data_IF_261497374363
#
_entry.id   IF_261497374363
#
_cell.length_a   1.000
_cell.length_b   1.000
_cell.length_c   1.000
_cell.angle_alpha   90.00
_cell.angle_beta   90.00
_cell.angle_gamma   90.00
#
_symmetry.space_group_name_H-M   'P 1'
#
loop_
_entity.id
_entity.type
_entity.pdbx_description
1 polymer ?
#
# COMPACT_ATOMS: atom_id res chain seq x y z
N UNK A 1 -25.26 -23.64 10.00
CA UNK A 1 -23.85 -23.38 11.00
C UNK A 1 -22.96 -22.09 10.12
N UNK A 2 -23.48 -22.60 8.65
CA UNK A 2 -22.50 -21.47 7.52
C UNK A 2 -23.08 -20.22 7.94
N UNK A 3 -24.19 -19.95 8.22
CA UNK A 3 -25.00 -18.38 8.48
C UNK A 3 -24.17 -17.96 9.63
N UNK A 4 -23.89 -18.44 10.54
CA UNK A 4 -23.08 -17.68 11.95
C UNK A 4 -21.46 -17.76 11.43
N UNK A 5 -20.88 -18.39 10.74
CA UNK A 5 -19.64 -18.76 10.42
C UNK A 5 -19.40 -16.99 9.46
N UNK A 6 -20.47 -17.00 8.69
CA UNK A 6 -20.32 -15.97 7.41
C UNK A 6 -20.52 -14.44 8.16
N UNK A 7 -21.17 -14.70 9.13
CA UNK A 7 -21.60 -13.28 9.92
C UNK A 7 -20.59 -12.57 10.69
N UNK A 8 -19.84 -14.10 11.77
CA UNK A 8 -18.66 -13.30 12.71
C UNK A 8 -17.60 -12.58 11.83
N UNK A 9 -17.31 -13.32 10.47
CA UNK A 9 -16.30 -13.07 9.85
C UNK A 9 -16.48 -12.06 8.98
N UNK A 10 -17.39 -11.59 8.87
CA UNK A 10 -17.80 -9.82 7.94
C UNK A 10 -17.71 -8.75 9.37
N UNK A 11 -18.42 -9.43 10.57
CA UNK A 11 -17.76 -8.22 11.54
C UNK A 11 -16.50 -8.73 11.69
N UNK A 12 -15.75 -9.69 11.74
CA UNK A 12 -14.73 -9.53 12.14
C UNK A 12 -13.28 -8.33 11.16
N UNK A 13 -13.85 -8.42 9.77
CA UNK A 13 -13.27 -7.54 8.43
C UNK A 13 -13.66 -6.37 8.40
N UNK A 14 -14.44 -6.31 9.13
CA UNK A 14 -15.74 -4.72 9.12
C UNK A 14 -14.36 -3.45 10.56
N UNK A 15 -14.25 -4.80 11.35
CA UNK A 15 -13.51 -4.53 12.23
C UNK A 15 -12.06 -4.22 11.88
N UNK A 16 -11.39 -5.05 11.58
CA UNK A 16 -9.70 -4.78 10.92
C UNK A 16 -9.74 -3.55 10.15
N UNK A 17 -10.78 -3.51 9.21
CA UNK A 17 -10.84 -2.57 7.87
C UNK A 17 -11.01 -1.06 8.82
N UNK A 18 -12.00 -0.98 9.80
CA UNK A 18 -11.77 0.47 11.00
C UNK A 18 -10.47 0.69 11.59
N UNK A 19 -10.01 -0.12 11.92
CA UNK A 19 -8.50 -0.21 12.54
C UNK A 19 -7.33 0.20 11.68
N UNK A 20 -7.48 -0.58 10.62
CA UNK A 20 -6.37 -0.20 9.78
C UNK A 20 -6.79 1.20 8.60
N UNK A 21 -7.43 2.03 8.96
CA UNK A 21 -8.46 2.92 8.75
C UNK A 21 -7.97 4.48 9.54
N UNK A 22 -8.18 3.81 10.59
CA UNK A 22 -7.70 4.60 11.79
C UNK A 22 -5.82 4.67 12.03
N UNK A 23 -5.65 3.79 11.76
CA UNK A 23 -3.79 3.62 11.55
C UNK A 23 -3.41 4.58 10.77
N UNK A 24 -4.04 4.52 8.93
CA UNK A 24 -3.57 5.22 8.17
C UNK A 24 -3.76 6.77 8.45
N UNK A 25 -4.85 7.29 9.04
CA UNK A 25 -5.50 8.41 9.63
C UNK A 25 -4.29 9.02 10.47
N UNK A 26 -3.94 8.29 11.43
CA UNK A 26 -3.26 8.56 12.47
C UNK A 26 -1.60 8.75 12.10
N UNK A 27 -1.13 8.00 10.85
CA UNK A 27 0.11 8.18 10.24
C UNK A 27 -0.13 9.27 9.38
N UNK A 28 -0.86 9.79 9.06
CA UNK A 28 -0.59 11.08 7.44
C UNK A 28 -1.13 12.25 9.06
N UNK A 29 -2.03 12.14 9.90
CA UNK A 29 -1.66 13.22 10.98
C UNK A 29 -0.27 13.30 11.63
N UNK A 30 0.63 12.44 11.73
CA UNK A 30 2.02 12.11 12.56
C UNK A 30 2.86 12.81 11.47
N UNK A 31 2.58 12.39 10.18
CA UNK A 31 3.58 13.36 8.80
C UNK A 31 3.53 14.79 9.08
N UNK A 32 2.40 15.21 8.89
CA UNK A 32 2.18 16.95 9.03
C UNK A 32 2.41 17.14 10.56
N UNK A 33 2.50 16.90 11.67
CA UNK A 33 3.05 17.22 13.16
C UNK A 33 4.66 17.28 12.59
N UNK A 34 4.89 16.21 11.94
CA UNK A 34 6.41 16.33 11.78
C UNK A 34 6.93 17.16 10.65
N UNK A 35 6.60 18.12 10.03
CA UNK A 35 6.91 18.57 8.81
C UNK A 35 6.77 20.60 9.79
N UNK A 36 5.60 19.99 10.37
CA UNK A 36 5.40 21.75 11.00
C UNK A 36 6.64 21.55 12.57
N UNK A 37 6.94 20.58 12.97
CA UNK A 37 7.72 20.81 14.11
C UNK A 37 9.25 20.86 13.46
N UNK A 38 9.62 21.06 12.60
CA UNK A 38 10.89 20.82 11.50
C UNK A 38 11.21 22.25 10.87
N UNK A 39 9.86 23.22 11.02
CA UNK A 39 9.96 24.26 10.22
C UNK A 39 10.77 25.35 10.46
N UNK A 40 11.31 25.69 11.15
CA UNK A 40 12.17 26.27 12.23
C UNK A 40 13.62 26.34 12.03
N UNK A 41 14.28 24.68 10.73
CA UNK A 41 15.32 24.63 10.73
C UNK A 41 15.35 23.88 9.05
N UNK A 42 16.16 24.90 8.13
CA UNK A 42 15.99 24.38 6.70
C UNK A 42 16.59 23.16 6.63
N UNK A 43 17.59 22.87 7.07
CA UNK A 43 17.93 21.34 7.27
C UNK A 43 17.23 19.93 7.72
N UNK A 44 16.76 20.45 8.63
CA UNK A 44 15.38 19.09 9.14
C UNK A 44 14.24 19.60 8.83
N UNK A 45 14.15 20.73 7.11
CA UNK A 45 13.01 20.61 6.91
C UNK A 45 12.81 20.04 6.21
N UNK A 46 14.15 19.16 5.27
CA UNK A 46 13.90 18.64 3.97
C UNK A 46 14.05 16.94 4.58
N UNK A 47 14.67 16.97 5.01
CA UNK A 47 14.10 15.51 6.12
C UNK A 47 13.33 14.84 6.42
N UNK A 48 12.35 16.22 7.70
CA UNK A 48 11.41 15.67 7.63
C UNK A 48 9.66 15.91 6.55
N UNK A 49 10.21 16.40 5.43
CA UNK A 49 9.50 16.56 4.27
C UNK A 49 9.66 14.89 2.81
N UNK A 50 10.78 14.58 3.32
CA UNK A 50 11.32 13.17 2.69
C UNK A 50 10.46 12.08 3.47
N UNK A 51 11.12 12.19 4.74
CA UNK A 51 10.25 11.36 6.22
C UNK A 51 8.46 11.64 5.85
N UNK A 52 7.87 12.32 5.88
CA UNK A 52 6.36 12.81 5.39
C UNK A 52 5.89 12.15 4.23
N UNK A 53 6.99 12.26 3.13
CA UNK A 53 6.68 11.87 1.80
C UNK A 53 6.65 10.07 2.63
N UNK A 54 7.32 9.47 3.09
CA UNK A 54 7.21 8.01 2.93
C UNK A 54 6.14 7.93 4.10
N UNK A 55 6.11 8.26 5.06
CA UNK A 55 5.19 8.18 5.94
C UNK A 55 3.72 8.00 5.39
N UNK A 56 3.17 9.23 4.39
CA UNK A 56 2.12 9.27 3.49
C UNK A 56 1.90 8.32 2.65
N UNK A 57 2.55 7.63 1.76
CA UNK A 57 2.68 6.66 0.86
C UNK A 57 2.53 5.46 1.74
N UNK A 58 3.24 5.31 3.06
CA UNK A 58 2.34 4.04 3.35
C UNK A 58 1.08 4.29 4.34
N UNK A 59 0.55 5.26 4.28
CA UNK A 59 -0.47 5.39 5.32
C UNK A 59 -1.79 5.31 4.12
N UNK A 60 -1.07 5.45 2.51
CA UNK A 60 -1.81 5.65 1.43
C UNK A 60 -2.68 4.24 1.66
N UNK A 61 -1.14 3.63 1.13
CA UNK A 61 -1.56 2.15 0.90
C UNK A 61 -2.19 1.28 2.14
N UNK A 62 -2.28 1.15 3.14
CA UNK A 62 -2.79 0.76 4.46
C UNK A 62 -4.17 1.31 4.73
N UNK A 63 -4.26 2.56 4.04
CA UNK A 63 -5.86 2.55 3.42
C UNK A 63 -6.32 2.37 2.33
N UNK A 64 -5.84 2.01 1.42
CA UNK A 64 -6.31 1.44 0.23
C UNK A 64 -6.65 0.35 0.43
N UNK A 65 -5.94 -0.67 1.39
CA UNK A 65 -6.02 -2.16 1.69
C UNK A 65 -7.67 -2.29 2.82
N UNK A 66 -7.65 -1.04 3.70
CA UNK A 66 -8.78 -1.24 4.32
C UNK A 66 -9.58 -0.82 3.60
N UNK A 67 -10.02 0.00 3.07
CA UNK A 67 -10.62 0.37 1.88
C UNK A 67 -11.22 -0.98 1.01
N UNK A 68 -10.22 -1.59 0.61
CA UNK A 68 -10.29 -2.95 -0.18
C UNK A 68 -11.26 -4.26 0.82
N UNK A 69 -10.56 -4.60 1.64
CA UNK A 69 -11.04 -5.51 3.05
C UNK A 69 -12.63 -5.06 3.24
N UNK A 70 -12.76 -3.79 3.33
CA UNK A 70 -14.43 -3.24 3.82
C UNK A 70 -15.15 -3.34 2.38
N UNK A 71 -14.89 -2.84 1.28
CA UNK A 71 -15.76 -3.14 0.18
C UNK A 71 -15.88 -4.82 -0.72
N UNK A 72 -14.73 -5.71 -0.52
CA UNK A 72 -14.74 -6.99 -0.53
C UNK A 72 -15.21 -7.64 0.50
N UNK A 73 -15.16 -7.86 1.60
CA UNK A 73 -15.66 -8.81 2.98
C UNK A 73 -16.86 -8.53 3.25
N UNK A 74 -17.27 -7.38 3.67
CA UNK A 74 -18.10 -6.48 4.31
C UNK A 74 -19.10 -5.84 3.58
N UNK A 75 -18.97 -5.42 2.38
CA UNK A 75 -20.27 -4.72 1.68
C UNK A 75 -20.47 -6.09 0.59
N UNK A 76 -19.43 -6.66 -0.02
CA UNK A 76 -19.44 -7.57 -1.10
C UNK A 76 -20.77 -8.18 -0.72
N UNK A 77 -21.49 -8.86 -1.04
CA UNK A 77 -22.20 -10.33 -1.12
C UNK A 77 -21.44 -11.22 -1.69
N UNK A 78 -20.51 -12.12 -1.29
CA UNK A 78 -19.49 -13.41 -1.44
C UNK A 78 -19.94 -14.66 -2.63
N UNK A 79 -22.13 -13.76 -2.72
CA UNK A 79 -22.92 -15.00 -3.33
C UNK A 79 -22.42 -14.55 -4.72
N UNK A 80 -21.69 -14.98 -5.93
CA UNK A 80 -21.75 -15.31 -7.59
C UNK A 80 -20.47 -14.35 -8.16
N UNK A 81 -19.21 -14.08 -7.52
CA UNK A 81 -18.56 -13.32 -8.39
C UNK A 81 -17.57 -14.72 -9.63
N UNK A 82 -17.99 -13.82 -10.85
CA UNK A 82 -17.34 -14.60 -11.74
C UNK A 82 -15.50 -14.86 -11.29
N UNK A 83 -15.06 -15.61 -11.68
CA UNK A 83 -13.20 -15.79 -11.83
C UNK A 83 -12.95 -14.78 -12.20
N UNK A 84 -13.35 -13.92 -13.38
CA UNK A 84 -12.70 -12.60 -14.04
C UNK A 84 -12.99 -11.55 -12.83
N UNK A 85 -13.99 -11.37 -12.09
CA UNK A 85 -14.13 -10.35 -10.98
C UNK A 85 -13.33 -10.66 -9.68
N UNK A 86 -13.15 -12.11 -9.34
CA UNK A 86 -11.83 -12.18 -8.56
C UNK A 86 -10.67 -12.11 -8.70
N UNK A 87 -10.18 -11.70 -9.95
CA UNK A 87 -8.77 -11.89 -10.63
C UNK A 87 -8.79 -9.90 -10.89
N UNK A 88 -10.02 -9.22 -11.11
CA UNK A 88 -9.96 -8.36 -11.18
C UNK A 88 -9.35 -7.63 -9.47
N UNK A 89 -10.22 -8.48 -8.83
CA UNK A 89 -9.89 -8.23 -6.95
C UNK A 89 -8.62 -8.20 -6.43
N UNK A 90 -8.08 -9.23 -7.38
CA UNK A 90 -6.56 -9.61 -6.49
C UNK A 90 -5.43 -8.53 -7.61
N UNK A 91 -5.71 -8.36 -9.15
CA UNK A 91 -4.80 -7.79 -9.78
C UNK A 91 -4.90 -6.17 -9.12
N UNK A 92 -6.05 -5.58 -8.71
CA UNK A 92 -6.17 -4.68 -7.98
C UNK A 92 -5.39 -4.07 -6.68
N UNK A 93 -5.49 -5.17 -5.95
CA UNK A 93 -4.45 -4.92 -4.52
C UNK A 93 -3.26 -5.30 -5.08
N UNK A 94 -2.68 -6.15 -5.90
CA UNK A 94 -1.03 -6.14 -6.24
C UNK A 94 -0.60 -4.96 -7.05
N UNK A 95 -1.53 -4.18 -7.54
CA UNK A 95 -1.44 -3.01 -8.44
C UNK A 95 -0.76 -1.97 -7.15
N UNK A 96 -1.59 -1.92 -6.12
CA UNK A 96 -1.81 -1.00 -5.39
C UNK A 96 -0.21 -1.22 -4.54
N UNK A 97 0.02 -2.51 -4.30
CA UNK A 97 1.24 -2.93 -3.46
C UNK A 97 2.47 -2.00 -4.61
N UNK A 98 2.56 -2.47 -5.65
CA UNK A 98 3.75 -2.20 -6.61
C UNK A 98 3.96 -0.57 -6.61
N UNK A 99 2.43 0.18 -6.76
CA UNK A 99 2.73 1.14 -6.78
C UNK A 99 3.62 2.45 -5.06
N UNK A 100 3.04 1.71 -4.50
CA UNK A 100 3.39 1.41 -2.85
C UNK A 100 5.36 1.29 -2.88
N UNK A 101 5.50 -0.06 -3.35
CA UNK A 101 6.81 -0.06 -3.49
C UNK A 101 7.80 0.46 -4.17
N UNK A 102 7.02 1.25 -5.09
CA UNK A 102 7.93 1.89 -5.97
C UNK A 102 8.20 3.65 -5.55
N UNK A 103 7.31 3.82 -4.88
CA UNK A 103 7.22 5.33 -4.33
C UNK A 103 8.32 5.01 -3.22
N UNK A 104 8.32 4.05 -2.33
CA UNK A 104 8.76 3.56 -1.51
C UNK A 104 10.34 3.64 -1.23
N UNK A 105 10.88 3.00 -2.80
CA UNK A 105 12.32 2.67 -3.17
C UNK A 105 13.19 4.44 -3.80
N UNK A 106 11.68 5.12 -3.88
CA UNK A 106 11.81 6.51 -4.22
C UNK A 106 12.20 7.55 -2.99
N UNK A 107 11.87 7.71 -2.10
CA UNK A 107 12.15 8.30 -1.00
C UNK A 107 13.36 7.79 -0.54
N UNK A 108 13.62 6.43 -0.40
CA UNK A 108 14.87 5.79 -0.28
C UNK A 108 15.65 6.41 -0.72
N UNK A 109 16.33 6.29 -1.98
CA UNK A 109 17.15 6.80 -3.07
C UNK A 109 17.22 8.00 -2.76
N UNK A 110 16.46 8.92 -2.90
CA UNK A 110 16.28 10.43 -2.27
C UNK A 110 16.96 10.74 -0.85
N UNK A 111 16.58 10.16 0.29
CA UNK A 111 17.42 9.67 1.41
C UNK A 111 18.53 9.25 1.33
N UNK A 112 18.88 8.27 0.87
CA UNK A 112 20.49 7.43 0.92
C UNK A 112 21.23 8.30 0.05
N UNK A 113 20.89 9.10 -1.05
CA UNK A 113 21.63 9.82 -2.43
C UNK A 113 22.33 10.93 -1.65
N UNK A 114 21.83 11.49 -0.52
CA UNK A 114 22.34 12.79 -0.03
C UNK A 114 22.84 12.45 1.68
N UNK A 115 23.20 11.23 1.65
CA UNK A 115 23.75 10.94 2.93
C UNK A 115 25.47 10.35 2.05
N UNK A 116 25.33 9.49 1.72
CA UNK A 116 26.54 8.29 0.64
C UNK A 116 25.85 7.78 -0.59
N UNK A 117 26.37 7.75 -1.56
CA UNK A 117 26.52 6.89 -3.04
C UNK A 117 26.50 5.67 -2.19
N UNK A 118 27.30 5.20 -1.52
CA UNK A 118 26.84 3.66 -1.16
C UNK A 118 25.94 2.98 -0.29
N UNK A 119 25.25 4.32 0.06
CA UNK A 119 23.68 3.84 0.72
C UNK A 119 22.51 3.48 -0.40
N UNK A 120 22.57 4.12 -1.78
CA UNK A 120 21.86 3.54 -2.95
C UNK A 120 21.90 1.88 -3.28
N UNK A 121 23.02 1.33 -2.49
CA UNK A 121 22.64 -0.01 -3.20
C UNK A 121 21.07 -0.53 -2.47
N UNK A 122 20.49 -0.53 -1.21
CA UNK A 122 19.33 -1.15 -0.69
C UNK A 122 17.92 -0.53 -1.53
N UNK A 123 18.05 0.87 -1.47
CA UNK A 123 16.94 1.78 -2.62
C UNK A 123 16.83 1.02 -4.18
N UNK A 124 18.19 0.49 -4.42
CA UNK A 124 18.04 -0.07 -5.92
C UNK A 124 17.33 -1.14 -6.28
N UNK A 125 17.74 -1.82 -4.94
CA UNK A 125 17.81 -3.55 -5.07
C UNK A 125 15.90 -3.31 -4.94
N UNK A 126 15.22 -2.57 -3.62
CA UNK A 126 14.56 -2.42 -3.68
C UNK A 126 13.14 -1.71 -4.63
N UNK A 127 14.26 -0.79 -5.67
CA UNK A 127 12.97 -0.77 -6.75
C UNK A 127 13.27 -1.48 -8.04
N UNK A 128 14.46 -2.45 -8.17
CA UNK A 128 14.04 -3.97 -8.90
C UNK A 128 13.42 -4.90 -8.72
N UNK A 129 13.16 -4.90 -6.78
CA UNK A 129 11.95 -5.49 -6.78
C UNK A 129 10.36 -5.29 -7.08
N UNK A 130 10.42 -4.21 -7.23
CA UNK A 130 9.17 -3.33 -7.85
C UNK A 130 8.80 -3.44 -8.80
N UNK A 131 9.99 -3.22 -9.84
CA UNK A 131 10.01 -3.45 -11.79
C UNK A 131 9.60 -4.99 -11.97
N UNK A 132 9.81 -5.67 -10.62
CA UNK A 132 9.88 -7.47 -10.69
C UNK A 132 8.30 -7.59 -10.31
N UNK A 133 7.89 -6.70 -9.40
CA UNK A 133 6.55 -6.88 -9.15
C UNK A 133 5.63 -6.89 -10.43
N UNK A 134 5.80 -5.73 -10.63
CA UNK A 134 5.15 -5.13 -12.24
C UNK A 134 5.19 -5.63 -13.37
N UNK A 135 6.82 -6.64 -13.65
CA UNK A 135 6.76 -7.73 -14.59
C UNK A 135 5.45 -8.60 -14.57
N UNK A 136 5.51 -9.43 -13.16
CA UNK A 136 5.36 -10.27 -12.51
C UNK A 136 3.52 -10.45 -12.66
N UNK A 137 3.02 -9.29 -12.73
CA UNK A 137 2.01 -8.96 -12.58
C UNK A 137 1.39 -8.99 -14.52
N UNK A 138 2.07 -8.28 -15.25
CA UNK A 138 2.12 -8.03 -16.79
C UNK A 138 1.83 -9.82 -17.13
N UNK A 139 2.94 -10.55 -16.92
CA UNK A 139 3.29 -12.11 -17.04
C UNK A 139 1.86 -12.70 -16.78
N UNK A 140 1.19 -12.45 -15.50
CA UNK A 140 -0.07 -13.21 -14.79
C UNK A 140 -1.19 -12.70 -15.66
N UNK A 141 -0.89 -11.58 -15.84
CA UNK A 141 -2.59 -10.98 -17.14
C UNK A 141 -2.31 -11.34 -18.14
N UNK A 142 -1.27 -11.66 -18.63
CA UNK A 142 -1.10 -12.16 -20.63
C UNK A 142 -1.43 -13.60 -20.00
N UNK A 143 -0.99 -14.67 -19.26
CA UNK A 143 -0.68 -16.16 -19.13
C UNK A 143 -2.82 -16.47 -19.19
N UNK A 144 -2.92 -15.52 -17.53
CA UNK A 144 -4.31 -15.72 -17.73
C UNK A 144 -5.36 -15.01 -18.37
N UNK A 145 -5.12 -14.29 -19.60
CA UNK A 145 -5.91 -13.68 -20.65
C UNK A 145 -5.92 -15.04 -21.63
N UNK A 146 -4.91 -15.84 -21.71
CA UNK A 146 -5.04 -17.18 -22.85
C UNK A 146 -5.63 -18.25 -22.76
N UNK A 147 -6.69 -17.95 -21.49
CA UNK A 147 -7.95 -18.88 -21.12
C UNK A 147 -8.83 -19.54 -21.12
N UNK A 148 -9.30 -17.70 -21.56
CA UNK A 148 -10.51 -17.47 -22.32
C UNK A 148 -10.94 -17.20 -23.88
#
# INVERSE_FOLDING_TARGET
MKWLSDWIGRSVYAFISVLLCLISLAMMIVSVWGIWTAIHEKALLIKALLDAIGLIVIAMAVFDVSKFLLEEEVLSSSRGKSLTEQRQTLLKFLVIIAIALSLEGLVFVFDAGKEDIRNLIYPTFLLIAAVLVVIGLGVYQKLTRREE
#
